data_IF_839561294022
#
_entry.id   IF_839561294022
#
_cell.length_a   1.000
_cell.length_b   1.000
_cell.length_c   1.000
_cell.angle_alpha   90.00
_cell.angle_beta   90.00
_cell.angle_gamma   90.00
#
_symmetry.space_group_name_H-M   'P 1'
#
loop_
_entity.id
_entity.type
_entity.pdbx_description
1 polymer ?
#
# COMPACT_ATOMS: atom_id res chain seq x y z
N UNK A 1 7.11 -6.87 -30.31
CA UNK A 1 6.16 -6.30 -30.63
C UNK A 1 5.23 -6.27 -29.86
N UNK A 2 4.38 -5.24 -29.39
CA UNK A 2 3.27 -5.21 -28.77
C UNK A 2 1.85 -5.25 -29.64
N UNK A 3 0.59 -5.95 -29.28
CA UNK A 3 -0.56 -5.61 -29.86
C UNK A 3 -0.90 -4.82 -30.00
N UNK A 4 -1.69 -4.41 -31.43
CA UNK A 4 -2.85 -2.52 -31.54
C UNK A 4 -3.40 -2.40 -30.32
N UNK A 5 -3.98 -3.22 -29.69
CA UNK A 5 -4.76 -3.16 -28.40
C UNK A 5 -4.30 -2.75 -27.43
N UNK A 6 -3.17 -3.17 -27.08
CA UNK A 6 -2.11 -2.98 -26.15
C UNK A 6 -1.49 -1.51 -26.30
N UNK A 7 -1.31 -1.40 -27.13
CA UNK A 7 -0.54 0.40 -27.80
C UNK A 7 -1.28 1.07 -27.41
N UNK A 8 -2.80 1.00 -27.57
CA UNK A 8 -4.09 1.63 -27.61
C UNK A 8 -4.31 1.83 -26.29
N UNK A 9 -4.33 1.15 -25.52
CA UNK A 9 -4.31 1.08 -23.60
C UNK A 9 -3.34 1.65 -23.10
N UNK A 10 -1.78 1.59 -23.73
CA UNK A 10 -0.72 2.32 -22.83
C UNK A 10 -0.87 3.64 -23.04
N UNK A 11 -1.17 4.19 -24.44
CA UNK A 11 -1.85 5.26 -24.85
C UNK A 11 -2.50 6.35 -23.74
N UNK A 12 -3.62 5.62 -23.88
CA UNK A 12 -4.71 6.17 -23.03
C UNK A 12 -4.26 6.55 -21.52
N UNK A 13 -3.34 5.59 -21.23
CA UNK A 13 -3.04 5.43 -19.97
C UNK A 13 -1.86 6.61 -19.58
N UNK A 14 -1.10 6.44 -20.54
CA UNK A 14 -0.31 7.64 -19.94
C UNK A 14 -1.03 9.21 -20.86
N UNK A 15 -1.52 9.47 -21.28
CA UNK A 15 -2.53 10.10 -21.41
C UNK A 15 -3.09 10.81 -20.46
N UNK A 16 -3.82 9.78 -19.82
CA UNK A 16 -4.47 10.71 -18.25
C UNK A 16 -3.60 10.88 -17.15
N UNK A 17 -2.57 10.10 -17.03
CA UNK A 17 -0.99 10.37 -16.00
C UNK A 17 -0.68 11.98 -16.79
N UNK A 18 -0.57 11.93 -17.67
CA UNK A 18 -0.34 13.49 -18.50
C UNK A 18 -1.45 14.69 -17.87
N UNK A 19 -2.99 14.34 -17.83
CA UNK A 19 -3.72 15.22 -17.62
C UNK A 19 -3.67 15.05 -15.83
N UNK A 20 -3.47 14.29 -14.91
CA UNK A 20 -3.37 14.68 -14.16
C UNK A 20 -1.60 15.07 -13.16
N UNK A 21 -0.57 14.90 -13.65
CA UNK A 21 0.52 14.91 -13.29
C UNK A 21 1.20 16.44 -13.84
N UNK A 22 1.04 16.53 -15.13
CA UNK A 22 1.61 18.04 -16.13
C UNK A 22 1.10 19.55 -16.08
N UNK A 23 1.66 20.50 -15.91
CA UNK A 23 0.98 21.91 -15.87
C UNK A 23 0.59 21.85 -17.03
N UNK A 24 -0.55 22.78 -17.11
CA UNK A 24 -1.22 22.61 -18.35
C UNK A 24 -1.05 23.24 -19.66
N UNK A 25 -0.12 24.19 -19.60
CA UNK A 25 1.22 24.36 -21.02
C UNK A 25 2.18 23.51 -21.77
N UNK A 26 2.17 22.12 -20.97
CA UNK A 26 2.88 21.60 -21.25
C UNK A 26 1.92 20.26 -21.62
N UNK A 27 0.71 20.01 -21.05
CA UNK A 27 -0.36 18.63 -21.31
C UNK A 27 -0.18 18.92 -22.81
N UNK A 28 -0.17 19.16 -23.69
CA UNK A 28 -1.21 19.20 -24.80
C UNK A 28 0.40 18.76 -25.62
N UNK A 29 1.34 19.51 -25.73
CA UNK A 29 2.61 18.87 -26.33
C UNK A 29 3.06 17.82 -25.92
N UNK A 30 2.69 17.04 -24.86
CA UNK A 30 3.05 15.65 -24.52
C UNK A 30 2.34 14.45 -24.95
N UNK A 31 0.66 15.09 -24.95
CA UNK A 31 -0.32 14.39 -25.46
C UNK A 31 0.55 13.99 -26.95
N UNK A 32 -0.14 15.06 -27.87
CA UNK A 32 0.93 14.38 -29.21
C UNK A 32 1.84 13.49 -29.61
N UNK A 33 2.95 14.15 -28.84
CA UNK A 33 4.26 13.45 -28.67
C UNK A 33 3.39 12.02 -28.49
N UNK A 34 2.86 11.36 -27.18
CA UNK A 34 2.57 10.16 -26.95
C UNK A 34 1.47 9.17 -28.41
N UNK A 35 1.09 10.28 -28.66
CA UNK A 35 -0.22 9.92 -29.76
C UNK A 35 0.41 9.44 -31.35
N UNK A 36 1.30 10.15 -31.22
CA UNK A 36 2.34 10.20 -32.67
C UNK A 36 3.49 9.18 -32.16
N UNK A 37 3.39 8.28 -31.50
CA UNK A 37 4.43 7.22 -31.53
C UNK A 37 3.74 5.60 -32.41
N UNK A 38 4.67 5.01 -33.02
CA UNK A 38 4.36 4.18 -33.50
C UNK A 38 4.36 2.79 -32.06
N UNK A 39 4.18 1.79 -32.40
CA UNK A 39 4.49 0.31 -31.59
C UNK A 39 5.86 0.39 -31.25
N UNK A 40 7.04 0.08 -32.04
CA UNK A 40 8.04 0.41 -30.91
C UNK A 40 8.70 1.91 -30.31
N UNK A 41 8.75 2.95 -31.33
CA UNK A 41 8.62 3.85 -30.33
C UNK A 41 7.81 4.37 -29.27
N UNK A 42 7.15 3.45 -29.03
CA UNK A 42 6.01 3.69 -27.44
C UNK A 42 6.97 2.33 -27.00
N UNK A 43 7.32 1.50 -27.39
CA UNK A 43 8.42 0.44 -26.31
C UNK A 43 9.54 0.80 -25.76
N UNK A 44 9.97 1.61 -26.85
CA UNK A 44 11.93 2.49 -26.89
C UNK A 44 11.57 3.40 -25.32
N UNK A 45 10.56 4.28 -25.54
CA UNK A 45 9.90 5.51 -24.38
C UNK A 45 9.63 4.72 -23.36
N UNK A 46 9.14 3.64 -23.10
CA UNK A 46 8.52 2.83 -21.93
C UNK A 46 10.40 2.71 -21.07
N UNK A 47 10.78 1.90 -21.82
CA UNK A 47 12.07 1.15 -21.30
C UNK A 47 13.21 2.08 -20.98
N UNK A 48 13.27 3.71 -21.77
CA UNK A 48 13.99 4.18 -21.14
C UNK A 48 13.42 5.35 -20.12
N UNK A 49 12.38 5.39 -20.12
CA UNK A 49 11.76 6.02 -18.67
C UNK A 49 11.95 5.01 -17.59
N UNK A 50 11.89 3.84 -17.98
CA UNK A 50 12.53 2.61 -16.88
C UNK A 50 10.27 2.05 -16.04
N UNK A 51 9.58 2.39 -17.42
CA UNK A 51 8.09 1.76 -17.15
C UNK A 51 7.89 0.57 -17.43
N UNK A 52 9.19 -0.20 -17.92
CA UNK A 52 9.06 -1.56 -18.46
C UNK A 52 10.47 -1.85 -18.37
N UNK A 53 10.84 -3.34 -17.34
CA UNK A 53 12.46 -4.26 -17.53
C UNK A 53 12.04 -4.86 -18.64
N UNK A 54 13.42 -4.98 -18.86
CA UNK A 54 14.17 -5.79 -20.47
C UNK A 54 13.09 -7.32 -19.83
N UNK A 55 12.57 -7.92 -21.38
CA UNK A 55 12.44 -9.82 -20.37
C UNK A 55 10.75 -9.88 -20.20
N UNK A 56 10.14 -8.76 -19.80
CA UNK A 56 8.42 -9.17 -19.25
C UNK A 56 8.20 -8.78 -20.34
N UNK A 57 6.86 -9.53 -20.67
CA UNK A 57 5.66 -9.09 -21.97
C UNK A 57 4.89 -8.56 -20.90
N UNK A 58 4.69 -7.27 -21.58
CA UNK A 58 3.97 -6.21 -21.60
C UNK A 58 2.40 -6.78 -21.63
N UNK A 59 2.10 -7.91 -20.88
CA UNK A 59 0.33 -7.99 -20.58
C UNK A 59 0.01 -6.69 -20.13
N UNK A 60 -1.53 -6.12 -20.45
CA UNK A 60 -1.93 -5.79 -19.36
C UNK A 60 -2.50 -5.65 -18.37
N UNK A 61 -2.16 -6.36 -17.56
CA UNK A 61 -1.84 -6.46 -16.11
C UNK A 61 -0.73 -5.51 -15.80
N UNK A 62 -1.06 -4.03 -15.66
CA UNK A 62 -0.44 -3.21 -14.73
C UNK A 62 -0.24 -3.96 -13.70
N UNK A 63 1.30 -4.60 -13.12
CA UNK A 63 1.41 -5.41 -11.81
C UNK A 63 1.10 -4.22 -11.07
N UNK A 64 -0.33 -4.59 -10.15
CA UNK A 64 -0.92 -3.36 -9.13
C UNK A 64 0.25 -3.19 -7.79
N UNK A 65 0.42 -1.77 -8.07
CA UNK A 65 2.24 -1.51 -7.06
C UNK A 65 2.05 -1.87 -5.45
N UNK A 66 0.17 -1.77 -5.71
CA UNK A 66 -0.24 -2.09 -3.76
C UNK A 66 -0.33 -3.79 -3.64
N UNK A 67 -0.52 -4.10 -4.58
CA UNK A 67 -0.03 -5.71 -4.83
C UNK A 67 0.91 -6.71 -4.80
N UNK A 68 2.19 -5.80 -5.39
CA UNK A 68 3.85 -5.95 -5.18
C UNK A 68 4.37 -5.51 -3.77
N UNK A 69 3.73 -4.57 -3.34
CA UNK A 69 4.10 -4.29 -2.17
C UNK A 69 3.43 -4.89 -0.81
N UNK A 70 2.14 -5.77 -0.92
CA UNK A 70 1.48 -6.50 -0.14
C UNK A 70 2.28 -8.05 -0.42
N UNK A 71 2.25 -8.45 -1.43
CA UNK A 71 3.11 -9.89 -1.70
C UNK A 71 4.59 -9.53 -1.03
N UNK A 72 5.49 -8.54 -0.84
CA UNK A 72 6.58 -8.04 -0.25
C UNK A 72 7.94 -7.92 -1.69
N UNK A 73 7.18 -7.68 -2.77
CA UNK A 73 8.10 -8.35 -4.08
C UNK A 73 8.66 -6.39 -3.70
N UNK A 74 8.06 -5.27 -3.53
CA UNK A 74 8.45 -4.07 -3.37
C UNK A 74 8.38 -3.71 -1.99
N UNK A 75 9.75 -3.25 -1.58
CA UNK A 75 10.07 -3.03 -0.63
C UNK A 75 9.48 -1.64 0.04
N UNK A 76 9.11 -1.27 1.16
CA UNK A 76 8.67 -0.88 1.66
C UNK A 76 7.98 -0.22 3.40
N UNK A 77 7.88 0.51 3.97
CA UNK A 77 8.29 0.93 5.37
C UNK A 77 7.13 0.62 6.09
N UNK A 78 7.16 -0.67 6.12
CA UNK A 78 5.97 -0.93 7.00
C UNK A 78 5.76 -0.69 8.73
N UNK A 79 4.35 -0.21 9.20
CA UNK A 79 4.38 0.10 10.54
C UNK A 79 3.32 -0.88 10.90
N UNK A 80 2.51 -1.36 10.27
CA UNK A 80 1.76 -2.15 11.19
C UNK A 80 0.83 -3.22 9.89
N UNK A 81 0.09 -4.59 10.46
CA UNK A 81 -0.06 -5.64 9.46
C UNK A 81 -0.87 -6.22 10.61
N UNK A 82 -2.07 -6.72 9.88
CA UNK A 82 -3.07 -7.54 10.10
C UNK A 82 -3.54 -8.59 8.81
N UNK A 83 -4.48 -9.26 9.65
CA UNK A 83 -4.79 -10.17 8.18
C UNK A 83 -5.71 -9.67 7.08
N UNK A 84 -5.67 -8.31 7.14
CA UNK A 84 -6.66 -7.68 5.96
C UNK A 84 -6.39 -6.61 5.29
N UNK A 85 -5.42 -6.07 6.29
CA UNK A 85 -4.62 -5.07 5.41
C UNK A 85 -3.08 -4.67 5.61
N UNK A 86 -2.25 -4.55 4.71
CA UNK A 86 -0.90 -3.81 5.54
C UNK A 86 -0.80 -1.84 5.21
N UNK A 87 -0.37 -1.36 6.07
CA UNK A 87 -0.17 -0.28 6.82
C UNK A 87 1.57 -0.18 6.83
N UNK A 88 1.62 1.07 5.47
CA UNK A 88 2.88 1.53 5.25
C UNK A 88 2.94 3.17 5.27
N UNK A 89 4.28 3.64 5.49
CA UNK A 89 4.48 5.04 4.98
C UNK A 89 4.99 5.22 3.59
N UNK A 90 3.20 6.18 3.77
CA UNK A 90 3.55 7.03 1.91
C UNK A 90 5.18 7.74 1.76
N UNK A 91 5.48 7.44 0.53
CA UNK A 91 7.00 7.70 0.04
C UNK A 91 6.60 9.44 -0.54
N UNK A 92 5.49 9.51 -0.70
CA UNK A 92 5.52 10.98 -1.35
C UNK A 92 4.19 11.57 -0.51
N UNK A 93 4.62 12.16 0.70
CA UNK A 93 3.54 12.17 1.70
C UNK A 93 2.92 13.66 1.83
N UNK A 94 1.69 13.87 1.96
CA UNK A 94 1.09 15.09 1.85
C UNK A 94 1.49 15.75 3.57
N UNK A 95 2.24 14.91 4.58
CA UNK A 95 2.01 15.61 5.46
C UNK A 95 3.50 14.69 6.19
N UNK A 96 4.26 15.25 7.44
CA UNK A 96 5.25 13.94 8.01
C UNK A 96 4.25 12.85 8.90
N UNK A 97 4.48 11.41 8.32
CA UNK A 97 3.98 10.53 8.99
C UNK A 97 2.32 10.00 8.44
N UNK A 98 2.27 10.33 7.51
CA UNK A 98 1.09 9.73 6.19
C UNK A 98 1.45 8.26 5.98
N UNK A 99 0.23 7.48 6.51
CA UNK A 99 0.13 5.86 6.18
C UNK A 99 -0.75 5.81 5.53
N UNK A 100 -0.32 5.08 4.30
CA UNK A 100 -1.55 4.07 3.25
C UNK A 100 -1.57 2.83 4.00
N UNK A 101 -2.80 1.94 4.24
CA UNK A 101 -3.29 1.05 4.41
C UNK A 101 -3.99 0.78 2.84
N UNK A 102 -3.20 -0.58 2.57
CA UNK A 102 -3.45 -1.39 1.22
C UNK A 102 -4.41 -2.53 1.94
N UNK A 103 -5.68 -3.01 1.37
CA UNK A 103 -6.48 -3.75 1.48
C UNK A 103 -5.52 -5.19 1.53
N UNK A 104 -5.53 -6.41 1.92
CA UNK A 104 -4.82 -7.38 1.35
C UNK A 104 -5.67 -8.20 -0.01
N UNK A 105 -7.25 -7.58 0.02
CA UNK A 105 -7.67 -8.23 -0.92
C UNK A 105 -8.24 -7.08 -1.95
N UNK A 106 -8.47 -6.96 -3.16
CA UNK A 106 -8.26 -6.07 -4.14
C UNK A 106 -9.68 -5.60 -3.56
N UNK A 107 -9.65 -3.98 -3.83
CA UNK A 107 -10.94 -3.22 -3.10
C UNK A 107 -11.24 -2.86 -4.32
N UNK A 108 -12.14 -2.46 -5.40
CA UNK A 108 -12.54 -1.91 -6.45
C UNK A 108 -13.41 -0.67 -6.39
N UNK A 109 -13.76 -0.68 -5.35
CA UNK A 109 -14.51 0.19 -4.71
C UNK A 109 -14.72 0.21 -3.39
N UNK A 110 -15.05 1.38 -2.42
CA UNK A 110 -14.57 1.90 -0.97
C UNK A 110 -15.79 1.16 0.09
N UNK A 111 -16.76 0.50 -0.56
CA UNK A 111 -17.79 -0.19 0.22
C UNK A 111 -17.29 -1.83 0.16
N UNK A 112 -16.67 -2.50 -0.65
CA UNK A 112 -15.70 -3.44 -1.09
C UNK A 112 -14.36 -3.48 0.34
N UNK A 113 -14.02 -2.34 0.47
CA UNK A 113 -12.88 -2.64 1.60
C UNK A 113 -13.60 -3.07 3.04
N UNK A 114 -12.85 -4.04 3.66
CA UNK A 114 -13.24 -4.59 4.52
C UNK A 114 -13.09 -4.14 6.07
N UNK A 115 -14.70 -3.85 6.94
CA UNK A 115 -14.39 -3.22 8.04
C UNK A 115 -13.41 -3.16 9.02
N UNK A 116 -12.40 -4.34 9.03
CA UNK A 116 -11.52 -4.16 9.85
C UNK A 116 -10.12 -3.39 9.77
N UNK A 117 -10.01 -2.96 7.83
CA UNK A 117 -8.97 -1.89 7.51
C UNK A 117 -9.31 -0.62 8.14
N UNK A 118 -10.80 -0.26 8.19
CA UNK A 118 -11.24 1.15 9.03
C UNK A 118 -10.70 0.91 10.86
N UNK A 119 -10.47 -0.12 11.29
CA UNK A 119 -10.67 -0.38 12.72
C UNK A 119 -8.94 -0.14 12.80
N UNK A 120 -8.05 -0.41 11.83
CA UNK A 120 -6.57 -0.33 12.22
C UNK A 120 -6.35 0.77 11.23
N UNK A 121 -7.41 1.68 10.96
CA UNK A 121 -6.83 3.37 10.30
C UNK A 121 -7.26 3.92 11.62
N UNK A 122 -8.22 3.84 12.47
CA UNK A 122 -8.65 4.36 13.89
C UNK A 122 -7.72 4.00 14.79
N UNK A 123 -6.76 2.64 15.18
CA UNK A 123 -5.74 2.66 15.61
C UNK A 123 -4.71 3.08 15.24
N UNK A 124 -4.12 3.10 14.38
CA UNK A 124 -2.96 4.23 13.78
C UNK A 124 -3.24 5.44 14.06
N UNK A 125 -4.41 5.70 13.74
CA UNK A 125 -4.64 7.52 14.08
C UNK A 125 -4.23 8.56 15.47
N UNK A 126 -4.82 7.03 16.46
CA UNK A 126 -4.50 7.59 17.71
C UNK A 126 -2.96 7.39 17.94
N UNK A 127 -2.71 6.74 17.45
CA UNK A 127 -0.87 6.28 17.43
C UNK A 127 -0.05 7.11 17.20
N UNK A 128 -0.07 7.74 15.49
CA UNK A 128 -0.13 9.08 15.36
C UNK A 128 -0.14 10.27 15.64
N UNK A 129 -1.13 10.33 16.63
CA UNK A 129 -1.96 11.45 17.13
C UNK A 129 -0.62 11.81 19.05
N UNK A 130 -0.61 10.31 19.43
CA UNK A 130 0.17 10.41 20.24
C UNK A 130 2.00 10.18 20.68
N UNK A 131 2.11 9.96 18.97
CA UNK A 131 3.81 9.96 18.74
C UNK A 131 4.16 11.20 17.72
N UNK A 132 3.28 11.84 17.43
CA UNK A 132 3.75 12.32 16.51
C UNK A 132 3.02 14.32 16.98
N UNK A 133 2.19 13.85 17.69
CA UNK A 133 1.46 15.15 18.09
C UNK A 133 0.82 16.20 17.02
N UNK A 134 0.60 15.87 16.00
CA UNK A 134 -0.48 17.19 14.77
C UNK A 134 -1.62 17.60 15.87
N UNK A 135 -1.70 18.65 14.99
CA UNK A 135 -3.36 19.18 15.59
C UNK A 135 -4.54 18.43 15.38
N UNK A 136 -4.74 17.60 14.07
CA UNK A 136 -5.45 16.56 13.78
C UNK A 136 -4.83 15.38 12.87
N UNK A 137 -5.61 14.49 13.16
CA UNK A 137 -5.71 12.95 12.04
C UNK A 137 -7.14 12.62 10.97
N UNK A 138 -6.71 12.90 10.19
CA UNK A 138 -7.39 12.69 9.32
C UNK A 138 -7.43 11.56 8.66
N UNK A 139 -8.49 10.70 8.34
CA UNK A 139 -8.99 9.79 7.30
C UNK A 139 -9.45 9.53 6.66
N UNK A 140 -9.09 9.20 4.85
CA UNK A 140 -10.06 9.62 3.73
C UNK A 140 -9.66 8.36 3.06
N UNK A 141 -10.52 7.67 2.36
CA UNK A 141 -10.45 6.97 1.46
C UNK A 141 -10.12 7.23 -0.02
N UNK A 142 -9.36 6.51 -0.74
CA UNK A 142 -8.48 7.75 -2.58
C UNK A 142 -8.70 6.09 -3.15
N UNK A 143 -8.52 6.68 -4.57
CA UNK A 143 -8.47 5.49 -5.58
C UNK A 143 -6.83 5.57 -5.89
N UNK A 144 -6.01 4.72 -6.40
CA UNK A 144 -5.10 4.68 -6.56
C UNK A 144 -4.50 2.90 -7.26
N UNK A 145 -4.20 3.18 -8.90
CA UNK A 145 -3.66 2.54 -9.57
C UNK A 145 -4.78 1.64 -9.56
N UNK A 146 -6.29 1.73 -9.99
CA UNK A 146 -7.38 1.24 -9.88
C UNK A 146 -8.23 0.38 -8.62
N UNK A 147 -6.89 0.78 -7.49
CA UNK A 147 -7.49 0.19 -6.09
C UNK A 147 -8.07 1.48 -5.17
N UNK A 148 -8.93 1.15 -4.64
CA UNK A 148 -8.89 1.69 -3.01
C UNK A 148 -8.34 1.41 -2.23
N UNK A 149 -7.79 2.89 -1.32
CA UNK A 149 -6.75 2.47 -0.80
C UNK A 149 -7.25 3.26 0.66
N UNK A 150 -6.79 2.98 2.02
CA UNK A 150 -7.06 4.21 2.95
C UNK A 150 -5.60 4.89 3.49
N UNK A 151 -6.02 6.33 3.50
CA UNK A 151 -5.19 7.12 3.78
C UNK A 151 -4.84 8.04 4.95
N UNK A 152 -3.89 7.70 6.19
CA UNK A 152 -4.38 8.47 7.20
C UNK A 152 -3.07 9.34 7.65
N UNK A 153 -3.52 10.39 7.62
CA UNK A 153 -2.11 11.46 7.65
C UNK A 153 -2.43 12.51 8.42
N UNK A 154 -1.54 12.98 9.09
CA UNK A 154 -1.50 13.95 10.20
C UNK A 154 -1.53 15.37 9.52
N UNK A 155 -2.13 16.41 10.32
CA UNK A 155 -2.57 17.77 9.88
C UNK A 155 -1.87 18.71 11.12
N UNK A 156 -0.82 19.20 10.71
CA UNK A 156 -0.15 20.37 11.19
C UNK A 156 -0.44 21.44 10.81
N UNK A 157 -0.68 21.77 9.87
CA UNK A 157 -1.52 23.43 9.60
C UNK A 157 -2.89 23.44 8.59
N UNK A 158 -3.13 22.72 7.25
CA UNK A 158 -4.31 22.81 6.99
C UNK A 158 -4.20 21.62 5.67
N UNK A 159 -3.30 20.45 5.77
CA UNK A 159 -3.29 19.59 5.08
C UNK A 159 -4.43 19.19 4.20
N UNK A 160 -4.84 18.53 2.85
CA UNK A 160 -5.73 17.78 2.99
C UNK A 160 -5.25 16.71 1.84
N UNK A 161 -5.98 15.96 1.39
CA UNK A 161 -5.84 15.00 0.23
C UNK A 161 -5.44 15.43 -1.54
N UNK A 162 -5.70 16.86 -1.68
CA UNK A 162 -5.36 17.93 -2.11
C UNK A 162 -3.59 18.54 -2.49
N UNK A 163 -3.63 18.81 -0.95
CA UNK A 163 -2.08 19.08 -0.47
C UNK A 163 -1.01 18.80 -1.63
N UNK A 164 0.05 19.94 -1.70
CA UNK A 164 0.85 19.21 -2.61
C UNK A 164 1.85 18.24 -2.12
N UNK A 165 2.58 17.17 -2.16
CA UNK A 165 2.66 15.76 -1.84
C UNK A 165 4.39 16.52 -1.84
N UNK A 166 5.70 16.06 -0.95
CA UNK A 166 6.84 16.14 -1.16
C UNK A 166 7.24 15.01 -1.51
N UNK A 167 9.00 14.32 -1.48
CA UNK A 167 9.32 13.47 -1.46
C UNK A 167 10.32 13.04 -0.04
N UNK A 168 9.79 12.26 0.49
CA UNK A 168 10.43 12.29 1.67
C UNK A 168 11.59 11.61 2.26
N UNK A 169 12.43 11.69 2.74
CA UNK A 169 13.85 10.95 3.06
C UNK A 169 13.99 9.61 3.70
N UNK A 170 14.59 9.10 2.89
CA UNK A 170 14.69 7.86 3.60
C UNK A 170 15.09 7.99 5.21
N UNK A 171 16.09 8.85 5.73
CA UNK A 171 16.01 8.91 6.93
C UNK A 171 15.17 9.19 7.55
N UNK A 172 13.74 10.36 7.34
CA UNK A 172 12.63 10.89 7.84
C UNK A 172 11.78 9.39 8.05
N UNK A 173 11.76 8.41 7.01
CA UNK A 173 11.04 7.69 6.79
C UNK A 173 10.88 6.66 7.75
N UNK A 174 12.41 6.13 8.18
CA UNK A 174 12.93 5.15 9.16
C UNK A 174 13.16 6.06 10.51
N UNK A 175 13.03 6.87 10.66
CA UNK A 175 12.64 7.80 12.14
C UNK A 175 11.08 7.63 12.49
N UNK A 176 10.48 7.90 11.42
CA UNK A 176 8.88 7.63 11.96
C UNK A 176 8.61 6.21 12.16
N UNK A 177 9.12 5.49 10.85
CA UNK A 177 8.62 4.24 11.45
C UNK A 177 8.91 3.68 12.58
N UNK A 178 10.15 4.17 13.41
CA UNK A 178 10.47 3.73 14.33
C UNK A 178 9.47 4.19 15.57
N UNK A 179 8.91 5.53 15.54
CA UNK A 179 7.80 5.99 16.34
C UNK A 179 6.77 5.13 16.17
N UNK A 180 6.54 4.89 14.91
CA UNK A 180 5.10 4.38 14.50
C UNK A 180 5.04 2.66 14.54
N UNK A 181 6.39 2.13 14.51
CA UNK A 181 5.96 0.62 14.09
C UNK A 181 5.41 -0.20 15.10
N UNK A 182 4.36 -1.38 14.78
CA UNK A 182 4.26 -2.14 15.85
C UNK A 182 5.03 -3.40 16.02
N UNK A 183 5.75 -3.27 16.99
CA UNK A 183 6.21 -4.67 17.15
C UNK A 183 5.31 -5.57 17.51
N UNK A 184 4.78 -6.27 16.73
CA UNK A 184 4.04 -7.61 16.65
C UNK A 184 5.29 -8.51 18.07
N UNK A 185 4.76 -8.42 19.09
CA UNK A 185 5.24 -9.43 20.41
C UNK A 185 4.63 -10.42 19.83
N UNK A 186 5.28 -11.76 19.29
CA UNK A 186 4.38 -12.58 19.63
C UNK A 186 4.28 -13.55 20.37
N UNK A 187 3.14 -13.31 21.12
CA UNK A 187 2.82 -13.79 22.49
C UNK A 187 2.71 -15.02 22.52
N UNK A 188 4.02 -15.68 22.86
CA UNK A 188 4.17 -16.96 23.10
C UNK A 188 3.22 -17.69 24.23
N UNK A 189 2.33 -18.05 23.55
CA UNK A 189 1.26 -18.95 24.68
C UNK A 189 1.81 -19.84 24.93
N UNK A 190 2.25 -19.26 26.45
CA UNK A 190 2.74 -20.02 27.53
C UNK A 190 1.60 -20.70 27.86
N UNK A 191 1.29 -22.38 27.07
CA UNK A 191 0.38 -23.28 27.52
C UNK A 191 0.70 -23.34 28.97
N UNK A 192 -0.51 -23.13 29.62
CA UNK A 192 -0.25 -23.16 31.44
C UNK A 192 -0.06 -25.28 31.40
N UNK A 193 1.09 -25.86 31.93
CA UNK A 193 1.22 -27.66 31.63
C UNK A 193 -0.57 -28.07 32.07
N UNK A 194 -0.95 -28.61 31.78
CA UNK A 194 -2.07 -29.31 31.90
C UNK A 194 -1.81 -30.31 33.24
N UNK A 195 -2.36 -30.08 34.11
CA UNK A 195 -2.38 -31.61 35.70
C UNK A 195 -2.40 -32.34 34.84
N UNK A 196 -1.69 -33.61 34.06
CA UNK A 196 -2.14 -34.97 33.93
C UNK A 196 -2.60 -35.24 35.29
N UNK A 197 -4.21 -35.56 35.49
CA UNK A 197 -4.94 -36.42 36.56
C UNK A 197 -4.07 -37.76 36.49
N UNK A 198 -3.41 -38.24 37.27
CA UNK A 198 -3.04 -39.92 36.95
C UNK A 198 -4.52 -40.11 37.69
N UNK A 199 -5.33 -40.92 36.67
CA UNK A 199 -5.96 -42.21 37.00
C UNK A 199 -5.57 -43.16 37.54
N UNK A 200 -5.55 -43.37 39.00
CA UNK A 200 -4.79 -44.66 39.56
C UNK A 200 -5.54 -45.96 38.60
N UNK A 201 -4.89 -46.70 37.94
CA UNK A 201 -5.31 -47.55 37.24
C UNK A 201 -5.60 -48.86 38.68
N UNK A 202 -6.99 -49.26 39.27
CA UNK A 202 -7.42 -50.28 39.91
C UNK A 202 -7.38 -51.57 38.93
N UNK A 203 -6.39 -52.34 39.31
CA UNK A 203 -6.54 -53.99 38.99
C UNK A 203 -7.06 -54.74 39.68
N UNK A 204 -7.83 -55.74 38.47
CA UNK A 204 -8.48 -56.51 39.13
C UNK A 204 -8.39 -57.45 40.18
N UNK A 205 -9.01 -57.60 41.30
CA UNK A 205 -8.63 -58.90 41.68
C UNK A 205 -8.60 -60.25 41.73
N UNK A 206 -7.60 -60.66 41.84
CA UNK A 206 -7.39 -62.16 41.21
C UNK A 206 -8.50 -62.97 42.05
N UNK A 207 -9.62 -63.76 41.47
CA UNK A 207 -10.22 -64.71 42.18
C UNK A 207 -9.65 -66.07 42.35
N UNK A 208 -9.88 -66.63 43.20
CA UNK A 208 -9.36 -67.69 43.57
C UNK A 208 -9.21 -69.03 42.67
#
# INVERSE_FOLDING_TARGET
MLPEEQITQIKQQLIQQIDSTFPEDKKQGAKQQIEAMDGNQLEEFLKQNKLIKEGQPITGEQQNVFRSIVSGQIPSHKIDEDKYALAVLEINPISKGHIILIPKQEATSVEKIPQPVFSLAKKLSKKIKSKLKPKEVKIASSNAFGEFIINVFPVYKNESLNSQKYHAEEAELQEIQGKLETKTIKKIIKRKPQKIQEKEIRLPKRIP
#
